data_IF_435134851929
#
_entry.id   IF_435134851929
#
_cell.length_a   1.000
_cell.length_b   1.000
_cell.length_c   1.000
_cell.angle_alpha   90.00
_cell.angle_beta   90.00
_cell.angle_gamma   90.00
#
_symmetry.space_group_name_H-M   'P 1'
#
loop_
_entity.id
_entity.type
_entity.pdbx_description
1 polymer ?
#
# COMPACT_ATOMS: atom_id res chain seq x y z
N UNK A 1 9.91 -17.75 -27.15
CA UNK A 1 9.49 -16.74 -26.57
C UNK A 1 8.92 -15.58 -26.83
N UNK A 2 7.89 -15.01 -27.05
CA UNK A 2 7.18 -14.10 -27.53
C UNK A 2 6.75 -13.38 -25.62
N UNK A 3 7.89 -12.18 -25.36
CA UNK A 3 7.13 -11.24 -24.49
C UNK A 3 6.14 -10.42 -24.91
N UNK A 4 5.07 -10.71 -23.92
CA UNK A 4 3.72 -9.93 -23.84
C UNK A 4 3.69 -8.43 -24.13
N UNK A 5 4.18 -8.03 -25.02
CA UNK A 5 4.34 -6.26 -25.03
C UNK A 5 3.05 -5.50 -24.36
N UNK A 6 3.79 -4.78 -23.74
CA UNK A 6 2.82 -3.48 -23.05
C UNK A 6 2.55 -3.01 -24.09
N UNK A 7 0.85 -2.81 -24.00
CA UNK A 7 0.22 -1.60 -25.19
C UNK A 7 0.52 -0.34 -25.03
N UNK A 8 0.70 0.25 -25.88
CA UNK A 8 1.61 1.87 -25.79
C UNK A 8 0.53 2.46 -24.96
N UNK A 9 -0.81 2.72 -24.76
CA UNK A 9 -1.55 3.57 -24.28
C UNK A 9 -1.65 3.08 -22.90
N UNK A 10 -1.81 1.63 -22.05
CA UNK A 10 -1.25 1.28 -21.07
C UNK A 10 0.25 1.63 -20.73
N UNK A 11 1.28 1.80 -21.46
CA UNK A 11 2.40 2.28 -21.04
C UNK A 11 2.54 3.74 -20.88
N UNK A 12 1.86 4.79 -21.67
CA UNK A 12 1.37 6.00 -21.61
C UNK A 12 0.40 6.16 -20.70
N UNK A 13 -0.18 5.56 -19.79
CA UNK A 13 -1.39 5.43 -18.73
C UNK A 13 -2.17 6.43 -19.19
N UNK A 14 -2.85 6.14 -20.34
CA UNK A 14 -4.22 6.84 -20.36
C UNK A 14 -5.08 5.95 -20.20
N UNK A 15 -5.69 6.40 -18.83
CA UNK A 15 -7.21 5.86 -18.55
C UNK A 15 -7.93 6.88 -19.15
N UNK A 16 -9.01 6.22 -20.07
CA UNK A 16 -10.51 6.72 -20.44
C UNK A 16 -10.71 7.82 -19.56
N UNK A 17 -10.73 7.71 -18.24
CA UNK A 17 -11.06 8.27 -16.29
C UNK A 17 -10.07 9.07 -16.26
N UNK A 18 -8.88 9.14 -16.38
CA UNK A 18 -8.12 10.12 -16.06
C UNK A 18 -6.53 10.92 -16.99
N UNK A 19 -7.38 11.46 -17.41
CA UNK A 19 -6.61 12.50 -18.52
C UNK A 19 -5.22 13.31 -18.59
N UNK A 20 -4.59 12.71 -17.55
CA UNK A 20 -3.54 13.49 -17.02
C UNK A 20 -2.57 12.47 -15.84
N UNK A 21 -2.51 11.27 -16.10
CA UNK A 21 -1.87 10.82 -15.32
C UNK A 21 -0.70 9.38 -16.06
N UNK A 22 0.38 9.93 -16.49
CA UNK A 22 1.25 9.16 -17.24
C UNK A 22 2.37 8.56 -16.05
N UNK A 23 2.39 7.23 -16.46
CA UNK A 23 3.43 6.28 -15.73
C UNK A 23 4.42 6.47 -15.61
N UNK A 24 5.07 7.40 -15.67
CA UNK A 24 6.34 8.15 -15.63
C UNK A 24 6.35 8.76 -14.50
N UNK A 25 5.52 9.74 -14.21
CA UNK A 25 5.23 10.57 -13.04
C UNK A 25 5.04 9.98 -12.08
N UNK A 26 3.74 8.86 -12.11
CA UNK A 26 3.54 8.29 -10.91
C UNK A 26 4.81 7.67 -10.71
N UNK A 27 5.74 6.68 -11.46
CA UNK A 27 7.21 5.94 -11.13
C UNK A 27 8.11 6.78 -10.24
N UNK A 28 8.22 8.12 -10.66
CA UNK A 28 9.07 9.03 -10.45
C UNK A 28 8.35 9.60 -8.49
N UNK A 29 7.05 9.47 -9.09
CA UNK A 29 6.66 10.27 -7.60
C UNK A 29 6.80 9.28 -6.55
N UNK A 30 6.34 7.84 -6.73
CA UNK A 30 6.69 6.42 -5.96
C UNK A 30 8.45 6.81 -5.64
N UNK A 31 9.46 6.40 -6.28
CA UNK A 31 10.98 6.68 -5.95
C UNK A 31 10.99 8.25 -4.89
N UNK A 32 10.58 9.12 -5.42
CA UNK A 32 10.98 9.96 -4.39
C UNK A 32 9.68 9.69 -3.27
N UNK A 33 8.64 9.16 -2.71
CA UNK A 33 8.21 9.00 -1.89
C UNK A 33 8.85 7.91 -0.78
N UNK A 34 9.46 6.94 -2.24
CA UNK A 34 10.40 6.11 -0.73
C UNK A 34 11.92 6.46 -0.29
N UNK A 35 12.09 7.60 -1.28
CA UNK A 35 13.45 8.05 -0.67
C UNK A 35 13.13 9.24 0.56
N UNK A 36 11.57 9.79 0.45
CA UNK A 36 11.57 9.94 2.03
C UNK A 36 11.52 9.26 3.35
N UNK A 37 10.87 7.87 2.86
CA UNK A 37 10.56 7.03 3.77
C UNK A 37 12.20 6.33 4.20
N UNK A 38 13.00 6.13 3.77
CA UNK A 38 14.10 5.97 4.17
C UNK A 38 14.41 7.18 5.31
N UNK A 39 14.35 8.64 4.91
CA UNK A 39 15.01 9.39 5.76
C UNK A 39 14.08 9.83 6.90
N UNK A 40 12.26 9.13 6.79
CA UNK A 40 11.75 9.15 7.89
C UNK A 40 12.21 8.86 8.95
N UNK A 41 11.86 9.28 10.49
CA UNK A 41 12.12 8.44 11.82
C UNK A 41 10.93 7.62 12.50
N UNK A 42 9.02 8.23 11.66
CA UNK A 42 8.21 7.78 11.77
C UNK A 42 7.14 8.10 11.21
N UNK A 43 6.48 7.51 10.20
CA UNK A 43 5.13 7.97 9.68
C UNK A 43 4.17 8.41 9.78
N UNK A 44 2.80 8.61 9.91
CA UNK A 44 1.49 9.27 10.15
C UNK A 44 0.87 8.94 9.04
N UNK A 45 0.53 7.49 9.02
CA UNK A 45 -0.90 7.59 7.88
C UNK A 45 -1.58 6.96 8.33
N UNK A 46 -2.62 7.17 7.55
CA UNK A 46 -4.52 6.82 7.68
C UNK A 46 -4.32 5.06 6.99
N UNK A 47 -5.41 4.59 7.17
CA UNK A 47 -5.43 3.20 6.86
C UNK A 47 -5.00 3.10 4.92
N UNK A 48 -4.10 3.44 4.21
CA UNK A 48 -3.95 3.49 3.17
C UNK A 48 -2.28 2.53 3.22
N UNK A 49 -1.80 2.31 1.67
CA UNK A 49 -0.89 1.44 1.43
C UNK A 49 -0.04 1.77 1.40
N UNK A 50 0.32 3.45 2.42
CA UNK A 50 1.70 3.76 2.83
C UNK A 50 2.44 3.04 4.36
N UNK A 51 1.31 2.58 4.66
CA UNK A 51 2.12 1.46 6.16
C UNK A 51 2.48 0.47 5.55
N UNK A 52 2.15 -0.02 4.67
CA UNK A 52 2.55 -1.26 3.80
C UNK A 52 4.44 -0.94 3.62
N UNK A 53 4.40 -0.28 2.63
CA UNK A 53 5.63 0.35 2.01
C UNK A 53 6.65 1.08 3.57
N UNK A 54 5.86 1.72 4.20
CA UNK A 54 7.22 1.91 5.41
C UNK A 54 7.31 0.89 5.96
N UNK A 55 6.62 0.16 6.41
CA UNK A 55 7.06 -0.88 7.48
C UNK A 55 8.02 -2.26 6.42
N UNK A 56 7.55 -2.35 4.78
CA UNK A 56 8.64 -3.03 4.42
C UNK A 56 10.18 -2.20 4.56
N UNK A 57 10.01 -0.87 4.71
CA UNK A 57 11.53 -0.01 4.71
C UNK A 57 11.97 -0.28 6.44
N UNK A 58 11.15 -0.62 7.42
CA UNK A 58 11.88 -0.64 8.72
C UNK A 58 11.49 0.53 9.55
N UNK A 59 10.41 1.05 8.86
CA UNK A 59 10.08 2.64 9.44
C UNK A 59 8.89 2.28 10.39
N UNK A 60 8.47 3.00 11.22
CA UNK A 60 7.46 2.94 11.93
C UNK A 60 6.20 3.52 11.48
N UNK A 61 4.64 3.17 12.11
CA UNK A 61 3.63 3.69 11.43
C UNK A 61 2.83 4.11 12.47
N UNK A 62 2.27 5.43 12.53
CA UNK A 62 1.67 5.81 13.70
C UNK A 62 -0.02 6.13 12.67
N UNK A 63 -0.89 5.40 13.24
CA UNK A 63 -2.39 5.32 12.73
C UNK A 63 -3.24 5.87 13.71
N UNK A 64 -3.48 7.15 13.64
CA UNK A 64 -4.74 8.28 14.18
C UNK A 64 -6.42 7.87 13.98
N UNK A 65 -6.46 6.98 14.91
CA UNK A 65 -7.76 6.59 15.00
C UNK A 65 -9.14 6.93 15.63
N UNK A 66 -9.14 8.67 15.56
CA UNK A 66 -9.78 9.57 17.05
C UNK A 66 -11.15 8.95 16.84
N UNK A 67 -11.53 8.00 18.06
CA UNK A 67 -12.84 7.66 18.73
C UNK A 67 -13.69 9.18 18.52
N UNK A 68 -13.21 10.16 19.55
CA UNK A 68 -14.16 10.85 19.41
C UNK A 68 -14.60 11.70 18.43
N UNK A 69 -16.00 12.31 18.60
CA UNK A 69 -16.95 12.25 17.21
C UNK A 69 -16.47 11.75 15.89
N UNK A 70 -16.02 10.36 15.85
CA UNK A 70 -15.84 9.40 14.88
C UNK A 70 -17.54 9.24 14.21
N UNK A 71 -17.51 9.57 12.58
CA UNK A 71 -18.46 9.93 12.09
C UNK A 71 -18.21 8.74 10.95
N UNK A 72 -19.23 7.54 9.44
CA UNK A 72 -18.65 7.39 8.95
C UNK A 72 -17.84 7.54 7.49
N UNK A 73 -16.88 6.84 7.29
CA UNK A 73 -15.60 7.26 6.54
C UNK A 73 -14.56 7.88 7.37
N UNK A 74 -14.18 7.94 8.86
CA UNK A 74 -13.59 8.38 9.97
C UNK A 74 -12.67 6.93 10.19
N UNK A 75 -11.00 7.34 10.06
CA UNK A 75 -10.67 5.88 10.53
C UNK A 75 -10.86 5.09 11.68
N UNK A 76 -11.36 5.41 12.42
CA UNK A 76 -12.11 4.81 13.41
C UNK A 76 -13.09 3.71 13.34
N UNK A 77 -14.00 4.55 12.11
CA UNK A 77 -15.29 3.64 11.50
C UNK A 77 -14.30 2.76 10.53
N UNK A 78 -13.31 3.16 9.79
CA UNK A 78 -12.58 2.19 8.97
C UNK A 78 -11.79 1.11 9.57
N UNK A 79 -10.75 1.11 10.38
CA UNK A 79 -10.57 0.33 11.50
C UNK A 79 -11.80 -0.66 12.52
N UNK A 80 -12.45 -0.71 12.16
CA UNK A 80 -13.33 -1.25 13.12
C UNK A 80 -14.73 -2.22 12.29
N UNK A 81 -14.73 -1.11 11.03
CA UNK A 81 -16.08 -1.82 10.11
C UNK A 81 -15.56 -2.90 9.00
N UNK A 82 -13.68 -2.65 8.56
CA UNK A 82 -13.38 -3.39 7.83
C UNK A 82 -12.41 -4.51 8.20
N UNK A 83 -12.24 -5.52 8.39
CA UNK A 83 -11.75 -6.88 8.73
C UNK A 83 -10.43 -6.66 8.54
N UNK A 84 -10.25 -6.44 7.00
CA UNK A 84 -9.04 -6.33 6.82
C UNK A 84 -7.77 -5.46 7.55
N UNK A 85 -8.61 -4.31 8.27
CA UNK A 85 -8.35 -3.48 8.34
C UNK A 85 -7.92 -3.43 10.52
N UNK A 86 -8.77 -4.25 10.88
CA UNK A 86 -8.84 -4.85 12.05
C UNK A 86 -7.28 -5.24 12.63
N UNK A 87 -6.80 -5.86 11.65
CA UNK A 87 -5.19 -6.82 12.03
C UNK A 87 -4.50 -5.92 12.15
N UNK A 88 -4.29 -4.15 11.62
CA UNK A 88 -3.51 -2.75 11.72
C UNK A 88 -3.08 -2.73 13.10
N UNK A 89 -3.87 -3.37 14.40
CA UNK A 89 -3.77 -3.09 16.06
C UNK A 89 -3.06 -4.31 16.55
N UNK A 90 -2.62 -4.99 15.54
CA UNK A 90 -1.95 -6.18 16.12
C UNK A 90 -0.29 -6.44 15.44
N UNK A 91 -0.25 -5.53 13.96
CA UNK A 91 0.41 -5.26 12.81
C UNK A 91 1.75 -4.98 13.89
N UNK A 92 2.93 -5.56 13.71
CA UNK A 92 3.84 -5.24 14.68
C UNK A 92 4.82 -3.71 14.12
N UNK A 93 5.02 -2.55 14.50
CA UNK A 93 5.51 -1.58 14.04
C UNK A 93 4.32 -0.83 13.62
N UNK A 94 3.11 -1.14 13.94
CA UNK A 94 1.97 -0.01 13.71
C UNK A 94 1.49 0.01 15.21
N UNK A 95 1.25 1.97 15.66
CA UNK A 95 0.80 2.29 16.76
C UNK A 95 -0.30 2.84 16.39
N UNK A 96 -1.13 2.56 16.98
CA UNK A 96 -3.13 3.36 17.01
C UNK A 96 -3.03 4.03 18.17
N UNK A 97 -3.40 5.92 17.70
CA UNK A 97 -3.64 6.48 18.05
C UNK A 97 -5.02 6.54 18.10
N UNK A 98 -5.83 6.34 19.52
CA UNK A 98 -7.30 6.93 19.94
C UNK A 98 -7.62 8.15 19.65
N UNK A 99 -6.93 8.97 20.24
CA UNK A 99 -6.88 10.29 20.42
C UNK A 99 -6.03 11.39 20.40
N UNK A 100 -5.51 12.94 19.90
CA UNK A 100 -4.88 13.61 19.75
C UNK A 100 -3.85 13.74 21.15
N UNK A 101 -3.91 13.23 22.14
CA UNK A 101 -3.07 13.10 23.52
C UNK A 101 -2.11 11.91 23.14
N UNK A 102 -2.77 10.62 22.53
CA UNK A 102 -2.12 9.36 22.03
C UNK A 102 -1.04 9.95 20.81
N UNK A 103 -1.71 10.73 20.13
CA UNK A 103 -0.51 10.75 18.74
C UNK A 103 0.34 11.49 19.32
N UNK A 104 0.49 12.81 20.15
CA UNK A 104 1.00 14.03 20.73
C UNK A 104 2.38 12.92 21.38
N UNK A 105 1.66 11.96 22.01
CA UNK A 105 2.75 11.33 23.19
C UNK A 105 3.67 10.43 22.24
N UNK A 106 3.03 9.61 20.98
CA UNK A 106 3.82 8.96 20.28
C UNK A 106 4.80 9.68 19.18
N UNK A 107 4.40 10.52 18.82
CA UNK A 107 5.31 11.78 17.89
C UNK A 107 6.28 11.69 18.63
N UNK A 108 6.26 12.42 20.06
CA UNK A 108 7.32 13.04 20.71
C UNK A 108 8.23 11.61 21.27
N UNK A 109 7.67 10.59 21.53
CA UNK A 109 8.25 9.23 21.67
C UNK A 109 9.23 9.17 20.79
N UNK A 110 8.74 8.83 19.52
CA UNK A 110 9.57 8.63 18.27
C UNK A 110 10.74 10.14 17.65
N UNK A 111 10.50 10.79 17.85
CA UNK A 111 11.22 12.02 17.57
C UNK A 111 12.65 12.39 18.70
N UNK A 112 12.29 11.80 20.09
CA UNK A 112 13.07 11.87 21.04
C UNK A 112 14.14 10.72 20.57
N UNK A 113 13.82 9.56 20.90
CA UNK A 113 13.80 8.06 20.06
C UNK A 113 14.20 7.15 19.43
N UNK A 114 14.33 8.19 18.41
CA UNK A 114 14.81 7.18 17.06
C UNK A 114 14.92 5.59 16.54
N UNK A 115 13.80 5.31 16.11
CA UNK A 115 13.97 3.50 16.47
C UNK A 115 13.52 3.30 15.35
N UNK A 116 14.51 1.58 14.58
CA UNK A 116 13.19 1.27 13.38
C UNK A 116 12.88 0.15 13.78
N UNK A 117 11.94 0.01 12.73
CA UNK A 117 11.63 -1.70 13.40
C UNK A 117 12.31 -2.72 12.45
N UNK A 118 11.52 -4.27 12.96
CA UNK A 118 12.42 -5.78 11.56
C UNK A 118 11.73 -4.86 10.46
N UNK A 119 12.55 -4.74 9.44
CA UNK A 119 11.67 -5.05 8.24
C UNK A 119 10.55 -5.58 7.56
N UNK A 120 9.17 -5.64 7.47
CA UNK A 120 8.09 -6.24 7.12
C UNK A 120 7.64 -6.06 5.76
N UNK A 121 8.24 -7.04 4.75
CA UNK A 121 7.61 -7.18 3.37
C UNK A 121 6.39 -8.06 3.67
N UNK A 122 5.81 -8.89 4.39
CA UNK A 122 4.49 -9.43 4.23
C UNK A 122 3.03 -8.78 3.41
N UNK A 123 3.14 -7.64 3.76
CA UNK A 123 2.45 -6.23 3.14
C UNK A 123 2.63 -6.51 1.64
N UNK A 124 4.07 -6.84 0.90
CA UNK A 124 4.50 -6.61 -0.02
C UNK A 124 3.36 -8.04 -0.95
N UNK A 125 3.48 -8.65 -0.12
CA UNK A 125 2.75 -10.23 -0.24
C UNK A 125 1.22 -9.76 -0.64
N UNK A 126 0.70 -8.92 -0.43
CA UNK A 126 -0.51 -8.22 -0.82
C UNK A 126 -0.47 -7.95 -2.52
N UNK A 127 0.94 -7.76 -2.75
CA UNK A 127 0.85 -7.61 -4.24
C UNK A 127 2.15 -8.00 -5.12
N UNK A 128 2.37 -8.94 -4.56
CA UNK A 128 3.64 -9.58 -4.84
C UNK A 128 3.52 -11.49 -3.99
N UNK A 129 3.04 -12.17 -4.82
CA UNK A 129 3.50 -13.17 -4.70
C UNK A 129 4.67 -13.94 -6.01
N UNK A 130 5.63 -15.05 -5.66
CA UNK A 130 6.47 -15.10 -6.71
C UNK A 130 6.38 -14.74 -8.11
N UNK A 131 4.90 -14.87 -8.60
CA UNK A 131 4.00 -14.54 -9.28
C UNK A 131 3.46 -13.45 -8.97
N UNK A 132 3.37 -12.15 -9.42
CA UNK A 132 3.04 -11.06 -9.06
C UNK A 132 1.56 -10.90 -9.33
N UNK A 133 0.88 -10.41 -8.37
CA UNK A 133 -0.76 -10.11 -8.71
C UNK A 133 -1.15 -9.77 -9.91
N UNK A 134 -0.68 -9.51 -11.06
CA UNK A 134 -0.52 -9.45 -12.55
C UNK A 134 -0.23 -10.65 -13.31
N UNK A 135 0.98 -10.72 -12.73
CA UNK A 135 1.60 -12.13 -13.55
C UNK A 135 0.14 -13.60 -13.59
N UNK A 136 -0.20 -13.92 -12.33
CA UNK A 136 -1.23 -14.46 -12.03
C UNK A 136 -2.81 -14.02 -12.35
N UNK A 137 -3.02 -12.92 -12.87
CA UNK A 137 -4.09 -12.78 -13.71
C UNK A 137 -3.99 -12.72 -15.11
N UNK A 138 -2.61 -12.44 -15.53
CA UNK A 138 -2.01 -12.50 -17.05
C UNK A 138 -2.06 -14.49 -17.23
N UNK A 139 -1.62 -15.19 -16.07
CA UNK A 139 -1.64 -16.98 -16.39
C UNK A 139 -3.32 -17.11 -16.72
N UNK A 140 -4.01 -16.68 -16.18
CA UNK A 140 -5.08 -17.53 -15.92
C UNK A 140 -6.07 -16.42 -17.37
N UNK A 141 -5.82 -15.41 -17.63
CA UNK A 141 -5.82 -15.47 -19.21
C UNK A 141 -5.72 -15.85 -19.99
N UNK A 142 -4.43 -15.97 -19.90
CA UNK A 142 -3.67 -16.87 -20.97
C UNK A 142 -4.38 -18.48 -21.20
N UNK A 143 -4.59 -19.00 -20.40
CA UNK A 143 -5.38 -20.18 -20.25
C UNK A 143 -6.36 -20.38 -20.72
N UNK A 144 -7.48 -19.43 -20.51
CA UNK A 144 -8.37 -18.85 -20.80
C UNK A 144 -8.16 -18.84 -22.54
N UNK A 145 -7.60 -17.96 -23.25
CA UNK A 145 -7.54 -17.65 -24.53
C UNK A 145 -7.10 -19.12 -25.19
N UNK A 146 -5.89 -19.94 -24.64
CA UNK A 146 -5.66 -20.87 -24.82
C UNK A 146 -6.98 -22.65 -25.27
N UNK A 147 -7.64 -22.51 -24.13
CA UNK A 147 -8.45 -23.32 -24.24
C UNK A 147 -9.92 -22.58 -24.98
N UNK A 148 -10.25 -21.30 -25.37
CA UNK A 148 -10.93 -21.20 -26.50
C UNK A 148 -10.53 -21.07 -28.38
N UNK A 149 -9.26 -20.56 -27.93
CA UNK A 149 -8.65 -21.14 -29.48
C UNK A 149 -8.92 -22.26 -30.26
N UNK A 150 -8.44 -23.13 -28.60
CA UNK A 150 -8.14 -24.81 -29.05
C UNK A 150 -9.77 -25.20 -29.52
N UNK A 151 -10.75 -24.85 -29.08
CA UNK A 151 -12.13 -25.39 -29.47
C UNK A 151 -12.85 -24.53 -30.39
N UNK A 152 -12.20 -23.85 -30.96
CA UNK A 152 -12.63 -22.71 -32.38
C UNK A 152 -11.86 -23.51 -33.63
N UNK A 153 -11.29 -24.59 -33.16
CA UNK A 153 -10.36 -25.23 -34.69
C UNK A 153 -11.37 -26.77 -34.70
#
# INVERSE_FOLDING_TARGET
>A
QSEIELDPDIQSGVSHRATRIDFSGVSSAYARFCALLESAVVVVSECTSAIVDSRARGVPVIVPTFKKNAVIGSQWYLLNGFEHLQGLSTTSGVFIAEDEQELERLLVDFLTNPRRIPPDNSGENIFVDERSYARRVLDVVDEVIAEKSANAS
#
